data_IF_897700762829
#
_entry.id   IF_897700762829
#
_cell.length_a   1.000
_cell.length_b   1.000
_cell.length_c   1.000
_cell.angle_alpha   90.00
_cell.angle_beta   90.00
_cell.angle_gamma   90.00
#
_symmetry.space_group_name_H-M   'P 1'
#
loop_
_entity.id
_entity.type
_entity.pdbx_description
1 polymer ?
#
# COMPACT_ATOMS: atom_id res chain seq x y z
N UNK A 1 -2.94 -0.37 -9.63
CA UNK A 1 -2.93 -0.40 -7.96
C UNK A 1 -1.44 0.62 -7.76
N UNK A 2 -0.29 0.20 -8.56
CA UNK A 2 1.13 0.69 -8.38
C UNK A 2 0.90 2.25 -8.72
N UNK A 3 0.13 2.72 -9.70
CA UNK A 3 0.25 4.88 -10.22
C UNK A 3 -0.36 4.79 -9.01
N UNK A 4 -1.27 4.61 -8.00
CA UNK A 4 -1.86 5.19 -6.69
C UNK A 4 -0.16 4.90 -5.57
N UNK A 5 0.31 4.04 -5.19
CA UNK A 5 0.97 3.81 -4.78
C UNK A 5 2.43 5.42 -4.80
N UNK A 6 2.81 5.19 -6.34
CA UNK A 6 3.27 6.04 -6.82
C UNK A 6 3.23 7.63 -6.21
N UNK A 7 1.54 8.01 -6.17
CA UNK A 7 1.18 9.26 -6.53
C UNK A 7 0.87 9.43 -4.77
N UNK A 8 0.66 8.68 -3.77
CA UNK A 8 1.04 8.95 -2.80
C UNK A 8 2.35 9.29 -2.19
N UNK A 9 3.41 8.58 -2.66
CA UNK A 9 4.40 9.07 -2.19
C UNK A 9 5.34 10.25 -3.11
N UNK A 10 4.48 10.81 -3.70
CA UNK A 10 4.89 12.00 -4.80
C UNK A 10 4.01 12.89 -3.98
N UNK A 11 2.53 12.64 -3.40
CA UNK A 11 1.84 13.71 -2.29
C UNK A 11 2.63 13.97 -1.32
N UNK A 12 3.55 12.85 -0.34
CA UNK A 12 4.29 13.32 0.83
C UNK A 12 5.38 14.47 0.58
N UNK A 13 5.83 14.29 -0.50
CA UNK A 13 7.47 14.91 -1.08
C UNK A 13 7.05 16.38 -1.56
N UNK A 14 5.41 16.77 -1.48
CA UNK A 14 4.60 17.78 -1.70
C UNK A 14 3.76 18.18 -0.33
N UNK A 15 4.36 17.18 0.26
CA UNK A 15 3.27 18.11 1.93
C UNK A 15 1.70 17.96 1.50
N UNK A 16 1.64 17.56 0.37
CA UNK A 16 -0.41 17.54 -0.26
C UNK A 16 -0.83 15.75 0.26
N UNK A 17 -2.24 16.94 1.40
CA UNK A 17 -2.89 16.10 1.98
C UNK A 17 -3.88 14.94 0.77
N UNK A 18 -3.68 13.85 1.26
CA UNK A 18 -4.45 12.37 0.76
C UNK A 18 -5.83 12.78 1.11
N UNK A 19 -6.71 12.13 0.48
CA UNK A 19 -8.28 12.06 0.31
C UNK A 19 -8.58 11.16 1.11
N UNK A 20 -7.79 9.50 1.06
CA UNK A 20 -7.61 8.15 1.48
C UNK A 20 -6.54 7.66 1.66
N UNK A 21 -6.25 6.84 2.42
CA UNK A 21 -5.29 6.00 2.68
C UNK A 21 -5.07 4.70 1.51
N UNK A 22 -3.99 5.06 0.92
CA UNK A 22 -4.17 3.66 -0.11
C UNK A 22 -3.32 2.04 0.25
N UNK A 23 -2.69 2.22 1.56
CA UNK A 23 -2.42 1.02 2.15
C UNK A 23 -3.59 0.47 2.95
N UNK A 24 -4.87 1.36 3.53
CA UNK A 24 -5.88 0.78 4.01
C UNK A 24 -6.81 0.23 2.52
N UNK A 25 -6.86 1.04 1.28
CA UNK A 25 -7.50 0.36 0.60
C UNK A 25 -7.08 -0.62 0.05
N UNK A 26 -5.99 -0.95 0.39
CA UNK A 26 -5.12 -2.15 0.23
C UNK A 26 -5.40 -3.58 0.91
N UNK A 27 -5.29 -3.04 2.11
CA UNK A 27 -5.81 -3.59 3.48
C UNK A 27 -7.12 -4.40 3.31
N UNK A 28 -8.03 -3.59 2.84
CA UNK A 28 -9.70 -3.85 2.55
C UNK A 28 -9.78 -4.83 1.39
N UNK A 29 -8.74 -4.68 0.47
CA UNK A 29 -8.71 -5.35 -0.46
C UNK A 29 -8.76 -6.58 -0.84
N UNK A 30 -7.32 -6.96 0.11
CA UNK A 30 -7.09 -8.73 0.71
C UNK A 30 -7.54 -8.96 1.63
N UNK A 31 -8.68 -8.50 1.99
CA UNK A 31 -9.77 -9.15 3.56
C UNK A 31 -10.86 -9.82 2.97
N UNK A 32 -11.03 -9.06 1.48
CA UNK A 32 -11.94 -10.07 0.60
C UNK A 32 -11.71 -10.11 -0.80
N UNK A 33 -10.49 -11.41 -1.12
CA UNK A 33 -10.65 -11.37 -2.40
C UNK A 33 -11.51 -11.93 -2.59
N UNK A 34 -12.17 -13.25 -2.53
CA UNK A 34 -13.17 -13.56 -3.83
C UNK A 34 -14.06 -12.61 -4.12
N UNK A 35 -14.30 -11.50 -4.00
CA UNK A 35 -15.45 -10.22 -4.26
C UNK A 35 -14.54 -9.96 -5.27
N UNK A 36 -12.92 -9.83 -5.70
CA UNK A 36 -12.07 -9.16 -6.65
C UNK A 36 -12.25 -10.16 -8.14
N UNK A 37 -12.39 -9.28 -8.99
CA UNK A 37 -11.80 -9.95 -10.16
C UNK A 37 -10.44 -10.09 -10.06
N UNK A 38 -10.29 -11.04 -11.07
CA UNK A 38 -8.41 -12.01 -10.65
C UNK A 38 -7.90 -11.20 -10.82
N UNK A 39 -7.53 -10.17 -12.04
CA UNK A 39 -6.82 -9.47 -12.41
C UNK A 39 -6.32 -7.97 -11.17
N UNK A 40 -7.20 -7.82 -10.52
CA UNK A 40 -7.65 -7.24 -8.98
C UNK A 40 -6.90 -7.80 -7.91
N UNK A 41 -7.09 -8.64 -7.77
CA UNK A 41 -7.02 -9.68 -6.41
C UNK A 41 -5.11 -9.85 -6.85
N UNK A 42 -4.36 -10.27 -7.93
CA UNK A 42 -3.09 -10.70 -8.34
C UNK A 42 -2.54 -8.81 -8.47
N UNK A 43 -3.31 -8.19 -8.65
CA UNK A 43 -2.54 -6.61 -8.38
C UNK A 43 -2.51 -6.55 -6.95
N UNK A 44 -3.47 -6.52 -6.01
CA UNK A 44 -3.64 -6.17 -4.46
C UNK A 44 -2.80 -7.52 -4.22
N UNK A 45 -2.53 -8.50 -4.20
CA UNK A 45 -1.58 -9.21 -3.78
C UNK A 45 -0.17 -8.53 -3.88
N UNK A 46 0.37 -8.25 -4.89
CA UNK A 46 1.88 -8.01 -5.63
C UNK A 46 1.86 -6.27 -4.91
N UNK A 47 0.90 -5.60 -4.78
CA UNK A 47 0.98 -4.36 -4.15
C UNK A 47 0.96 -4.18 -2.31
N UNK A 48 0.65 -5.64 -1.90
CA UNK A 48 0.04 -5.90 -0.11
C UNK A 48 1.86 -6.14 -0.10
N UNK A 49 2.35 -7.30 -1.27
CA UNK A 49 3.88 -7.78 -0.73
C UNK A 49 4.60 -6.69 -0.55
N UNK A 50 4.84 -5.67 -1.66
CA UNK A 50 5.35 -4.68 -1.33
C UNK A 50 5.58 -4.04 0.19
N UNK A 51 3.72 -3.11 0.05
CA UNK A 51 3.86 -2.76 1.41
C UNK A 51 4.15 -3.31 2.83
N UNK A 52 4.10 -4.64 2.59
CA UNK A 52 4.59 -4.88 3.87
C UNK A 52 6.33 -4.96 3.87
N UNK A 53 6.97 -5.67 3.23
CA UNK A 53 8.17 -5.51 3.13
C UNK A 53 8.99 -4.09 3.70
N UNK A 54 7.99 -3.20 2.70
CA UNK A 54 8.82 -1.84 3.15
C UNK A 54 8.28 -0.93 4.53
N UNK A 55 7.35 -2.12 5.32
CA UNK A 55 6.48 -1.62 6.30
C UNK A 55 7.80 -2.58 7.37
N UNK A 56 7.98 -3.73 7.49
CA UNK A 56 9.21 -4.20 8.06
C UNK A 56 10.23 -3.29 8.02
N UNK A 57 10.58 -2.74 6.80
CA UNK A 57 12.05 -2.16 6.87
C UNK A 57 11.79 -0.85 8.22
N UNK A 58 10.72 0.08 8.04
CA UNK A 58 10.20 0.94 8.63
C UNK A 58 10.24 1.09 10.05
N UNK A 59 9.62 -0.30 10.04
CA UNK A 59 9.52 -0.47 11.74
C UNK A 59 11.18 -1.26 12.23
N UNK A 60 11.66 -1.92 11.61
CA UNK A 60 13.27 -2.39 11.73
C UNK A 60 13.90 -0.88 12.11
N UNK A 61 14.18 -0.20 11.14
CA UNK A 61 14.83 1.37 11.44
C UNK A 61 14.20 1.81 12.91
N UNK A 62 13.13 1.76 13.41
CA UNK A 62 12.62 2.80 14.45
C UNK A 62 13.22 1.70 16.04
N UNK A 63 13.70 0.42 15.68
CA UNK A 63 13.94 -0.18 17.09
C UNK A 63 15.84 -0.17 16.55
N UNK A 64 16.60 0.09 16.07
CA UNK A 64 17.89 0.58 15.82
C UNK A 64 18.58 2.42 16.31
N UNK A 65 17.84 2.44 16.87
CA UNK A 65 17.72 3.33 17.63
C UNK A 65 18.27 3.35 19.38
#
# INVERSE_FOLDING_TARGET
LKLGRECIAHYSNLRRFCVFSHDELVCKMSLDPDSLDIGIATATYQDMLQMVEDEKKLRKNLLEW
#
